data_IF_132084789710
#
_entry.id   IF_132084789710
#
_cell.length_a   1.000
_cell.length_b   1.000
_cell.length_c   1.000
_cell.angle_alpha   90.00
_cell.angle_beta   90.00
_cell.angle_gamma   90.00
#
_symmetry.space_group_name_H-M   'P 1'
#
loop_
_entity.id
_entity.type
_entity.pdbx_description
1 polymer ?
#
# COMPACT_ATOMS: atom_id res chain seq x y z
N UNK A 1 175.06 -8.78 173.73
CA UNK A 1 174.54 -9.92 172.85
C UNK A 1 173.00 -9.48 172.05
N UNK A 2 172.01 -8.48 172.39
CA UNK A 2 171.05 -8.36 172.09
C UNK A 2 170.26 -7.30 171.79
N UNK A 3 171.50 -6.20 172.02
CA UNK A 3 170.97 -4.86 171.43
C UNK A 3 171.25 -4.61 170.39
N UNK A 4 172.12 -5.26 169.22
CA UNK A 4 172.49 -5.11 167.86
C UNK A 4 171.62 -5.08 167.15
N UNK A 5 170.47 -6.26 167.03
CA UNK A 5 169.43 -7.10 166.63
C UNK A 5 168.22 -6.69 166.44
N UNK A 6 167.59 -5.59 167.47
CA UNK A 6 166.52 -4.67 167.51
C UNK A 6 166.80 -3.34 166.65
N UNK A 7 167.98 -3.08 166.46
CA UNK A 7 168.44 -1.49 165.37
C UNK A 7 168.70 -1.94 163.96
N UNK A 8 169.07 -3.08 163.78
CA UNK A 8 168.87 -3.67 162.44
C UNK A 8 167.52 -3.71 161.91
N UNK A 9 166.14 -4.06 162.60
CA UNK A 9 165.07 -4.23 161.91
C UNK A 9 164.45 -2.85 162.54
N UNK A 10 164.71 -2.22 162.88
CA UNK A 10 163.82 -0.57 162.76
C UNK A 10 164.23 0.36 161.41
N UNK A 11 165.32 -0.29 161.06
CA UNK A 11 166.08 0.28 159.92
C UNK A 11 165.23 -0.12 158.41
N UNK A 12 165.08 -1.50 158.72
CA UNK A 12 164.35 -2.14 157.37
C UNK A 12 163.33 -1.80 157.26
N UNK A 13 162.26 -1.37 158.35
CA UNK A 13 160.95 -0.68 158.50
C UNK A 13 160.64 1.03 158.06
N UNK A 14 161.94 1.09 158.43
CA UNK A 14 162.22 2.49 157.32
C UNK A 14 161.86 3.14 155.67
N UNK A 15 162.48 1.79 155.13
CA UNK A 15 163.26 1.59 153.75
C UNK A 15 161.42 1.12 152.88
N UNK A 16 160.31 0.32 154.10
CA UNK A 16 159.37 0.16 153.23
C UNK A 16 158.44 1.12 153.09
N UNK A 17 158.49 1.75 153.72
CA UNK A 17 157.71 3.30 153.98
C UNK A 17 157.43 3.97 152.27
N UNK A 18 158.79 3.72 152.35
CA UNK A 18 159.23 5.12 151.04
C UNK A 18 158.88 4.36 149.51
N UNK A 19 158.71 3.27 149.76
CA UNK A 19 158.60 2.14 148.82
C UNK A 19 157.10 2.55 148.56
N UNK A 20 155.94 2.19 149.47
CA UNK A 20 155.13 2.89 149.61
C UNK A 20 154.44 3.56 148.77
N UNK A 21 155.53 5.10 149.35
CA UNK A 21 154.92 6.76 148.81
C UNK A 21 154.83 6.24 147.42
N UNK A 22 156.08 5.86 146.74
CA UNK A 22 156.59 6.16 145.01
C UNK A 22 155.12 5.51 144.40
N UNK A 23 154.96 3.77 145.03
CA UNK A 23 153.61 3.37 144.77
C UNK A 23 152.28 3.73 144.26
N UNK A 24 152.10 5.13 145.59
CA UNK A 24 150.83 5.92 145.37
C UNK A 24 150.58 6.99 144.17
N UNK A 25 151.74 7.47 144.01
CA UNK A 25 151.92 8.19 142.66
C UNK A 25 151.81 7.54 141.16
N UNK A 26 152.28 6.54 140.92
CA UNK A 26 152.26 5.96 140.26
C UNK A 26 150.89 5.21 139.86
N UNK A 27 150.03 5.17 140.77
CA UNK A 27 148.48 4.56 140.95
C UNK A 27 147.71 6.00 140.10
N UNK A 28 147.62 7.09 141.04
CA UNK A 28 147.55 8.56 140.52
C UNK A 28 147.76 8.69 138.83
N UNK A 29 148.61 8.31 138.47
CA UNK A 29 148.95 8.53 136.74
C UNK A 29 148.02 7.49 136.22
N UNK A 30 148.64 6.01 136.87
CA UNK A 30 147.54 5.34 135.50
C UNK A 30 145.58 5.67 135.90
N UNK A 31 145.71 6.35 137.12
CA UNK A 31 144.05 6.68 136.80
C UNK A 31 143.53 7.84 136.02
N UNK A 32 144.60 8.69 136.11
CA UNK A 32 144.34 9.26 134.86
C UNK A 32 144.15 9.66 133.45
N UNK A 33 144.76 8.27 132.61
CA UNK A 33 145.29 7.90 131.77
C UNK A 33 143.83 7.08 131.13
N UNK A 34 143.27 5.96 132.38
CA UNK A 34 142.10 5.34 131.73
C UNK A 34 140.65 6.07 131.64
N UNK A 35 140.54 7.04 131.99
CA UNK A 35 139.67 8.42 131.89
C UNK A 35 139.94 8.82 130.25
N UNK A 36 140.74 9.39 130.15
CA UNK A 36 141.37 9.46 128.35
C UNK A 36 141.12 8.25 127.64
N UNK A 37 141.45 7.45 128.07
CA UNK A 37 140.78 6.21 127.02
C UNK A 37 139.32 5.82 126.74
N UNK A 38 138.73 5.77 128.18
CA UNK A 38 137.45 5.43 128.40
C UNK A 38 136.75 7.09 127.20
N UNK A 39 137.05 8.27 127.08
CA UNK A 39 136.21 9.35 126.66
C UNK A 39 136.70 9.20 125.27
N UNK A 40 137.82 8.99 124.58
CA UNK A 40 137.99 8.77 123.19
C UNK A 40 137.79 7.40 122.63
N UNK A 41 137.19 6.57 123.25
CA UNK A 41 136.33 5.24 122.78
C UNK A 41 134.66 5.70 122.06
N UNK A 42 134.53 6.30 122.82
CA UNK A 42 132.70 7.02 123.16
C UNK A 42 132.88 8.31 122.02
N UNK A 43 134.01 8.67 121.31
CA UNK A 43 133.61 9.56 120.42
C UNK A 43 133.85 9.13 119.00
N UNK A 44 134.77 8.32 118.69
CA UNK A 44 135.06 7.28 118.04
C UNK A 44 133.74 6.59 117.66
N UNK A 45 132.96 5.90 118.38
CA UNK A 45 131.89 5.19 118.45
C UNK A 45 130.40 5.83 117.61
N UNK A 46 130.07 7.37 118.55
CA UNK A 46 129.63 8.05 117.90
C UNK A 46 129.74 8.82 116.53
N UNK A 47 131.12 8.87 115.73
CA UNK A 47 131.50 9.33 114.93
C UNK A 47 131.19 8.87 113.70
N UNK A 48 130.84 7.27 114.01
CA UNK A 48 130.88 5.92 113.07
C UNK A 48 129.52 5.87 112.68
N UNK A 49 128.37 6.30 113.72
CA UNK A 49 126.78 6.59 113.96
C UNK A 49 126.58 7.75 112.54
N UNK A 50 127.14 8.49 112.99
CA UNK A 50 126.91 9.96 112.07
C UNK A 50 126.94 9.71 110.75
N UNK A 51 128.63 9.43 110.06
CA UNK A 51 128.98 8.37 109.09
C UNK A 51 127.51 7.73 108.69
N UNK A 52 127.17 6.92 108.88
CA UNK A 52 126.13 6.16 108.41
C UNK A 52 125.10 6.77 108.22
N UNK A 53 124.00 7.63 108.91
CA UNK A 53 122.64 8.55 108.65
C UNK A 53 123.38 9.32 107.73
N UNK A 54 124.34 9.97 107.52
CA UNK A 54 124.61 10.66 105.86
C UNK A 54 124.58 10.01 104.87
N UNK A 55 124.89 9.03 104.54
CA UNK A 55 124.44 7.78 104.00
C UNK A 55 123.52 7.31 104.06
N UNK A 56 122.33 7.05 104.20
CA UNK A 56 121.51 6.97 103.96
C UNK A 56 120.32 8.05 103.72
N UNK A 57 120.74 9.44 103.50
CA UNK A 57 119.80 10.49 103.14
C UNK A 57 119.85 10.87 101.96
N UNK A 58 120.32 10.44 100.86
CA UNK A 58 120.26 10.57 99.67
C UNK A 58 120.00 9.22 98.94
N UNK A 59 119.75 7.63 99.24
CA UNK A 59 118.80 6.95 99.22
C UNK A 59 117.17 7.21 99.54
N UNK A 60 117.17 7.43 100.53
CA UNK A 60 115.82 8.18 100.56
C UNK A 60 114.69 8.89 99.49
N UNK A 61 116.43 10.59 99.46
CA UNK A 61 115.64 11.10 98.02
C UNK A 61 115.45 10.80 96.95
N UNK A 62 116.40 10.12 96.51
CA UNK A 62 116.27 8.77 95.13
C UNK A 62 114.86 7.89 95.01
N UNK A 63 114.63 7.63 96.39
CA UNK A 63 112.99 6.66 96.21
C UNK A 63 112.19 7.75 95.98
N UNK A 64 112.06 9.24 96.92
CA UNK A 64 110.87 10.03 96.46
C UNK A 64 111.00 10.00 95.14
N UNK A 65 112.03 10.70 94.57
CA UNK A 65 112.08 11.14 92.79
C UNK A 65 111.68 9.88 92.25
N UNK A 66 111.97 8.89 91.81
CA UNK A 66 111.01 8.15 91.23
C UNK A 66 109.90 7.78 91.32
N UNK A 67 109.23 7.92 92.75
CA UNK A 67 107.83 7.91 92.60
C UNK A 67 106.82 9.15 92.52
N UNK A 68 107.44 10.23 92.42
CA UNK A 68 106.77 11.34 91.88
C UNK A 68 106.74 11.37 90.75
N UNK A 69 107.85 10.80 89.79
CA UNK A 69 107.90 10.41 88.33
C UNK A 69 106.78 9.64 87.90
N UNK A 70 106.22 8.32 88.74
CA UNK A 70 104.95 7.04 88.55
C UNK A 70 104.13 7.90 88.79
N UNK A 71 103.71 8.77 89.39
CA UNK A 71 102.08 9.48 89.62
C UNK A 71 101.87 10.47 88.73
N UNK A 72 103.17 11.03 88.40
CA UNK A 72 102.54 11.81 87.13
C UNK A 72 102.62 11.50 85.75
N UNK A 73 103.02 9.95 85.72
CA UNK A 73 102.66 9.59 84.58
C UNK A 73 101.50 8.40 84.57
N UNK A 74 101.13 8.35 85.71
CA UNK A 74 99.46 8.06 86.13
C UNK A 74 98.74 9.05 86.11
N UNK A 75 98.55 10.35 86.29
CA UNK A 75 98.02 11.27 86.32
C UNK A 75 97.56 11.93 84.87
N UNK A 76 98.80 11.88 84.12
CA UNK A 76 98.66 11.75 82.67
C UNK A 76 97.66 10.97 82.19
N UNK A 77 98.00 9.31 82.63
CA UNK A 77 97.48 8.16 82.34
C UNK A 77 95.39 8.77 82.36
N UNK A 78 95.52 8.74 83.58
CA UNK A 78 93.48 8.86 84.55
C UNK A 78 93.29 10.23 83.20
N UNK A 79 93.60 11.20 82.97
CA UNK A 79 93.23 12.70 82.09
C UNK A 79 92.86 11.99 80.67
N UNK A 80 94.19 11.07 80.07
CA UNK A 80 94.08 10.94 78.41
C UNK A 80 92.53 9.55 78.80
N UNK A 81 92.33 8.57 79.90
CA UNK A 81 91.29 8.00 80.10
C UNK A 81 89.85 8.56 80.22
N UNK A 82 89.86 9.46 81.03
CA UNK A 82 88.95 10.70 81.25
C UNK A 82 88.32 11.14 80.34
N UNK A 83 89.08 11.52 79.77
CA UNK A 83 88.79 12.40 77.98
C UNK A 83 88.32 11.50 76.87
N UNK A 84 88.70 10.31 76.80
CA UNK A 84 88.32 9.08 75.90
C UNK A 84 87.11 8.30 76.71
N UNK A 85 86.84 8.89 77.94
CA UNK A 85 85.55 8.06 78.48
C UNK A 85 84.41 9.27 78.19
N UNK A 86 85.09 10.53 78.35
CA UNK A 86 83.93 11.72 77.49
C UNK A 86 83.50 12.05 76.71
N UNK A 87 84.81 11.45 75.69
CA UNK A 87 84.19 11.49 74.02
C UNK A 87 83.34 10.10 73.60
N UNK A 88 84.00 9.06 74.18
CA UNK A 88 82.67 7.57 73.87
C UNK A 88 81.40 7.79 74.46
N UNK A 89 81.00 8.42 75.59
CA UNK A 89 79.89 9.09 75.79
C UNK A 89 79.48 9.72 74.98
N UNK A 90 80.17 11.15 74.92
CA UNK A 90 79.43 11.64 73.99
C UNK A 90 78.52 11.00 72.51
N UNK A 91 79.59 10.19 71.93
CA UNK A 91 79.34 8.93 70.67
C UNK A 91 78.15 8.47 70.23
N UNK A 92 78.24 7.55 72.01
CA UNK A 92 77.07 6.92 72.65
C UNK A 92 75.69 7.61 72.68
N UNK A 93 76.00 8.92 73.42
CA UNK A 93 74.68 9.40 73.11
C UNK A 93 74.46 9.96 71.99
N UNK A 94 74.79 10.21 70.75
CA UNK A 94 74.89 11.08 69.66
C UNK A 94 74.24 9.26 68.52
N UNK A 95 75.04 8.42 68.81
CA UNK A 95 74.24 7.07 68.58
C UNK A 95 72.76 6.65 69.17
N UNK A 96 72.42 7.23 70.46
CA UNK A 96 71.44 6.67 70.98
C UNK A 96 70.25 7.42 70.69
N UNK A 97 70.36 9.03 70.74
CA UNK A 97 69.87 9.84 69.75
C UNK A 97 69.17 9.98 67.92
N UNK A 98 70.27 9.63 67.04
CA UNK A 98 70.17 8.76 66.17
C UNK A 98 69.15 7.81 65.90
N UNK A 99 69.29 6.69 67.14
CA UNK A 99 68.58 5.28 67.08
C UNK A 99 66.81 5.56 67.26
N UNK A 100 66.80 6.45 68.23
CA UNK A 100 65.85 6.89 68.84
C UNK A 100 65.13 7.81 67.32
N UNK A 101 65.75 8.56 66.31
CA UNK A 101 65.20 9.60 65.44
C UNK A 101 64.54 8.65 64.60
N UNK A 102 65.61 7.67 64.49
CA UNK A 102 65.33 6.61 63.17
C UNK A 102 64.28 5.30 63.57
N UNK A 103 64.12 5.84 64.69
CA UNK A 103 62.82 4.57 65.19
C UNK A 103 61.38 5.12 65.43
N UNK A 104 61.64 6.53 65.30
CA UNK A 104 60.36 7.34 65.26
C UNK A 104 60.34 7.50 63.73
N UNK A 105 61.19 7.41 62.53
CA UNK A 105 60.81 7.85 61.47
C UNK A 105 60.28 6.26 60.34
N UNK A 106 60.75 5.40 61.53
CA UNK A 106 60.16 4.07 60.67
C UNK A 106 58.98 3.71 61.36
N UNK A 107 58.53 4.35 62.62
CA UNK A 107 56.76 4.54 62.67
C UNK A 107 56.11 4.93 62.19
N UNK A 108 56.50 6.03 61.63
CA UNK A 108 55.60 7.16 61.25
C UNK A 108 55.29 6.48 59.49
N UNK A 109 56.64 5.62 58.95
CA UNK A 109 56.53 5.54 57.58
C UNK A 109 55.38 4.06 57.91
N UNK A 110 55.72 2.87 58.64
CA UNK A 110 54.83 2.00 59.04
C UNK A 110 53.25 2.53 58.68
N UNK A 111 53.10 3.50 59.95
CA UNK A 111 52.02 4.09 59.92
C UNK A 111 50.96 4.55 58.38
N UNK A 112 51.81 5.32 57.80
CA UNK A 112 51.64 5.74 56.29
C UNK A 112 51.31 4.62 55.66
N UNK A 113 52.08 3.99 56.13
CA UNK A 113 51.66 2.54 54.88
C UNK A 113 50.92 1.56 55.12
N UNK A 114 50.62 1.80 56.13
CA UNK A 114 48.96 0.58 57.11
C UNK A 114 48.05 2.29 56.58
N UNK A 115 47.52 3.29 56.61
CA UNK A 115 47.06 3.97 55.82
C UNK A 115 46.83 4.31 54.87
N UNK A 116 48.12 3.93 53.76
CA UNK A 116 47.70 4.06 52.39
C UNK A 116 47.41 2.85 51.65
N UNK A 117 47.76 1.72 52.28
CA UNK A 117 47.07 0.14 52.04
C UNK A 117 45.42 0.08 52.27
N UNK A 118 45.27 1.01 53.46
CA UNK A 118 43.65 0.94 53.79
C UNK A 118 42.99 2.22 52.62
N UNK A 119 43.66 2.84 52.41
CA UNK A 119 42.73 3.61 51.31
C UNK A 119 42.94 2.99 49.98
N UNK A 120 44.13 2.07 49.92
CA UNK A 120 43.96 1.79 48.25
C UNK A 120 43.25 0.49 48.72
N UNK A 121 42.43 -0.26 49.40
CA UNK A 121 41.61 -1.25 49.51
C UNK A 121 40.18 -0.61 49.28
N UNK A 122 40.27 0.24 49.84
CA UNK A 122 39.10 1.01 50.20
C UNK A 122 38.54 1.81 48.27
N UNK A 123 39.66 1.92 47.93
CA UNK A 123 39.48 2.35 46.44
C UNK A 123 39.29 1.31 45.44
N UNK A 124 39.95 0.18 45.73
CA UNK A 124 39.93 -1.50 45.37
C UNK A 124 38.54 -1.54 45.28
N UNK A 125 37.78 -1.94 46.45
CA UNK A 125 36.62 -2.11 46.35
C UNK A 125 35.27 -1.50 45.81
N UNK A 126 35.87 0.07 45.91
CA UNK A 126 34.98 0.80 45.52
C UNK A 126 34.84 0.93 43.51
N UNK A 127 36.29 0.63 43.28
CA UNK A 127 36.57 0.19 41.67
C UNK A 127 35.56 -1.11 41.30
N UNK A 128 35.51 -2.21 42.22
CA UNK A 128 34.98 -3.27 41.71
C UNK A 128 33.49 -3.45 41.59
N UNK A 129 32.70 -2.25 42.60
CA UNK A 129 31.68 -2.21 43.10
C UNK A 129 30.96 -1.67 42.05
N UNK A 130 31.83 -0.50 41.23
CA UNK A 130 31.47 0.50 40.12
C UNK A 130 31.09 -0.29 39.15
N UNK A 131 32.75 -1.19 38.64
CA UNK A 131 32.43 -1.88 37.24
C UNK A 131 31.50 -2.96 37.23
N UNK A 132 31.03 -3.76 38.38
CA UNK A 132 29.91 -4.80 38.52
C UNK A 132 28.85 -3.71 38.25
N UNK A 133 28.41 -3.09 38.61
CA UNK A 133 27.72 -2.17 38.57
C UNK A 133 27.50 -1.67 36.67
N UNK A 134 28.58 -1.62 36.24
CA UNK A 134 28.69 -1.10 34.89
C UNK A 134 28.59 -2.27 34.24
N UNK A 135 28.94 -3.34 34.48
CA UNK A 135 28.43 -4.79 33.86
C UNK A 135 26.99 -4.95 33.43
N UNK A 136 26.30 -4.59 34.82
CA UNK A 136 25.54 -4.79 34.92
C UNK A 136 24.27 -3.90 34.16
N UNK A 137 24.67 -2.68 34.09
CA UNK A 137 23.81 -1.67 32.83
C UNK A 137 24.34 -2.30 31.58
N UNK A 138 25.30 -2.48 31.41
CA UNK A 138 25.92 -3.15 29.95
C UNK A 138 25.18 -4.39 29.64
N UNK A 139 24.86 -5.13 30.48
CA UNK A 139 24.14 -6.15 30.38
C UNK A 139 22.59 -5.88 29.84
N UNK A 140 22.31 -4.85 30.48
CA UNK A 140 20.51 -4.41 30.69
C UNK A 140 20.49 -3.38 29.48
N UNK A 141 21.23 -2.51 29.04
CA UNK A 141 21.38 -2.19 27.75
C UNK A 141 21.31 -3.19 26.54
N UNK A 142 22.02 -4.24 26.35
CA UNK A 142 21.92 -5.31 25.65
C UNK A 142 20.74 -6.17 25.26
N UNK A 143 19.77 -6.27 26.64
CA UNK A 143 18.64 -7.15 26.46
C UNK A 143 17.91 -6.20 26.24
N UNK A 144 17.38 -5.17 26.43
CA UNK A 144 16.48 -3.78 26.20
C UNK A 144 16.76 -3.56 24.05
N UNK A 145 18.41 -3.32 23.78
CA UNK A 145 18.36 -3.35 22.44
C UNK A 145 18.00 -4.62 21.52
N UNK A 146 18.33 -5.91 22.46
CA UNK A 146 17.76 -7.22 21.52
C UNK A 146 16.05 -7.68 21.52
N UNK A 147 15.38 -6.87 22.73
CA UNK A 147 14.21 -7.37 22.74
C UNK A 147 13.13 -5.81 21.86
N UNK A 148 13.81 -4.69 21.91
CA UNK A 148 13.44 -3.70 20.83
C UNK A 148 13.95 -4.03 19.98
N UNK A 149 14.62 -5.03 19.20
CA UNK A 149 15.21 -5.08 18.01
C UNK A 149 13.99 -6.39 17.53
N UNK A 150 13.87 -7.16 18.38
CA UNK A 150 13.11 -8.25 18.25
C UNK A 150 11.33 -7.68 18.02
N UNK A 151 11.31 -7.18 18.96
CA UNK A 151 9.32 -6.48 18.64
C UNK A 151 9.17 -5.40 17.48
N UNK A 152 10.61 -4.60 17.45
CA UNK A 152 10.46 -3.77 16.40
C UNK A 152 10.30 -4.77 15.13
N UNK A 153 11.10 -5.41 14.67
CA UNK A 153 11.33 -6.33 13.65
C UNK A 153 9.92 -7.21 13.67
N UNK A 154 9.53 -7.42 14.62
CA UNK A 154 7.77 -8.76 14.31
C UNK A 154 7.32 -7.65 14.00
N UNK A 155 6.81 -6.70 15.02
CA UNK A 155 5.24 -5.54 14.17
C UNK A 155 6.02 -4.71 12.66
N UNK A 156 7.41 -4.70 12.79
CA UNK A 156 7.45 -4.09 11.35
C UNK A 156 6.88 -5.55 10.24
N UNK A 157 6.98 -6.33 10.18
CA UNK A 157 6.66 -7.95 9.93
C UNK A 157 5.11 -8.12 10.02
N UNK A 158 5.16 -8.00 10.67
CA UNK A 158 3.13 -8.20 11.23
C UNK A 158 2.49 -7.33 10.08
N UNK A 159 2.98 -5.93 10.37
CA UNK A 159 2.46 -4.72 9.58
C UNK A 159 2.47 -4.56 7.79
N UNK A 160 3.73 -5.21 7.61
CA UNK A 160 4.00 -5.04 6.21
C UNK A 160 3.16 -6.86 5.69
N UNK A 161 2.72 -7.73 6.42
CA UNK A 161 1.88 -8.95 6.01
C UNK A 161 0.59 -8.50 5.71
N UNK A 162 0.35 -7.28 6.95
CA UNK A 162 -1.25 -6.78 7.06
C UNK A 162 -1.50 -6.09 5.89
N UNK A 163 -0.19 -4.94 5.46
CA UNK A 163 -0.09 -4.42 4.08
C UNK A 163 -0.74 -5.16 2.87
N UNK A 164 0.40 -6.05 3.02
CA UNK A 164 0.26 -6.87 1.54
C UNK A 164 -1.13 -7.72 1.46
N UNK A 165 -2.15 -8.12 2.67
CA UNK A 165 -3.54 -8.88 2.68
C UNK A 165 -4.27 -7.68 2.10
N UNK A 166 -4.45 -6.55 2.56
CA UNK A 166 -5.40 -5.58 2.22
C UNK A 166 -4.99 -5.31 0.72
N UNK A 167 -3.92 -4.99 0.57
CA UNK A 167 -3.78 -4.70 -0.77
C UNK A 167 -4.08 -5.66 -1.70
N UNK A 168 -4.17 -6.94 -1.24
CA UNK A 168 -4.34 -8.34 -2.07
C UNK A 168 -6.31 -8.00 -1.79
N UNK A 169 -6.56 -7.80 -1.35
CA UNK A 169 -7.97 -7.49 -0.90
C UNK A 169 -8.56 -6.51 -1.91
N UNK A 170 -7.61 -5.46 -2.01
CA UNK A 170 -8.35 -3.98 -2.53
C UNK A 170 -7.75 -4.57 -4.24
N UNK A 171 -6.86 -5.19 -4.56
CA UNK A 171 -7.39 -5.50 -5.81
C UNK A 171 -8.33 -6.72 -6.16
N UNK A 172 -8.53 -7.48 -5.64
CA UNK A 172 -9.57 -8.73 -5.41
C UNK A 172 -10.84 -7.91 -5.50
N UNK A 173 -11.46 -7.25 -4.85
CA UNK A 173 -12.40 -6.21 -4.85
C UNK A 173 -12.33 -5.30 -6.10
N UNK A 174 -11.33 -4.43 -6.58
CA UNK A 174 -11.13 -3.43 -8.11
C UNK A 174 -11.27 -4.57 -8.81
N UNK A 175 -10.89 -5.86 -9.41
CA UNK A 175 -11.27 -7.09 -10.14
C UNK A 175 -12.88 -7.24 -10.37
N UNK A 176 -13.62 -7.33 -9.07
CA UNK A 176 -14.96 -7.42 -8.90
C UNK A 176 -16.02 -6.23 -9.59
N UNK A 177 -15.34 -5.00 -9.07
CA UNK A 177 -16.12 -4.11 -9.45
C UNK A 177 -16.12 -4.02 -11.00
N UNK A 178 -14.88 -3.84 -11.55
CA UNK A 178 -14.58 -3.60 -13.05
C UNK A 178 -15.41 -4.81 -13.49
N UNK A 179 -15.37 -5.93 -12.80
CA UNK A 179 -16.62 -7.18 -13.70
C UNK A 179 -17.97 -7.24 -13.50
N UNK A 180 -18.24 -6.30 -12.82
CA UNK A 180 -19.60 -5.71 -12.46
C UNK A 180 -20.28 -4.50 -13.19
N UNK A 181 -18.71 -3.95 -12.87
CA UNK A 181 -19.36 -2.36 -14.40
C UNK A 181 -19.43 -3.28 -15.69
N UNK A 182 -18.67 -4.21 -16.28
CA UNK A 182 -18.66 -5.09 -17.45
C UNK A 182 -20.15 -5.60 -17.62
N UNK A 183 -20.80 -6.59 -16.53
CA UNK A 183 -21.96 -7.21 -16.69
C UNK A 183 -22.99 -5.88 -16.88
N UNK A 184 -22.44 -5.02 -15.91
CA UNK A 184 -24.00 -3.58 -15.75
C UNK A 184 -23.62 -3.07 -17.37
N UNK A 185 -22.85 -3.02 -18.05
CA UNK A 185 -22.60 -2.41 -19.34
C UNK A 185 -23.58 -3.41 -20.12
N UNK A 186 -23.53 -4.57 -20.05
CA UNK A 186 -23.54 -6.05 -20.94
C UNK A 186 -25.53 -5.81 -20.67
N UNK A 187 -25.93 -5.73 -19.65
CA UNK A 187 -27.52 -5.78 -19.21
C UNK A 187 -27.79 -4.41 -20.08
N UNK A 188 -27.47 -3.54 -19.54
CA UNK A 188 -27.92 -1.87 -20.23
C UNK A 188 -27.78 -1.98 -21.98
N UNK A 189 -27.29 -2.37 -22.45
CA UNK A 189 -27.29 -2.27 -23.79
C UNK A 189 -28.10 -3.65 -24.20
N UNK A 190 -28.33 -5.15 -23.73
CA UNK A 190 -29.06 -5.95 -23.49
C UNK A 190 -30.72 -5.45 -23.61
N UNK A 191 -30.92 -4.40 -22.62
CA UNK A 191 -32.13 -3.44 -22.38
C UNK A 191 -32.53 -2.25 -23.36
N UNK A 192 -31.36 -1.95 -23.79
CA UNK A 192 -31.41 -1.09 -24.94
C UNK A 192 -32.06 -1.76 -26.27
N UNK A 193 -31.61 -2.72 -26.50
CA UNK A 193 -31.87 -3.83 -27.78
C UNK A 193 -33.46 -4.16 -27.53
N UNK A 194 -34.29 -4.58 -26.32
CA UNK A 194 -35.24 -4.88 -25.84
C UNK A 194 -36.23 -3.87 -26.24
N UNK A 195 -35.31 -3.03 -25.43
CA UNK A 195 -36.46 -1.55 -25.99
C UNK A 195 -37.00 -1.46 -27.03
N UNK A 196 -35.76 -1.45 -28.46
CA UNK A 196 -35.86 -0.96 -29.72
C UNK A 196 -36.86 -1.48 -29.75
N UNK A 197 -36.47 -3.21 -30.09
CA UNK A 197 -37.82 -4.31 -30.23
C UNK A 197 -39.53 -4.24 -29.84
N UNK A 198 -39.05 -3.37 -28.51
CA UNK A 198 -40.70 -2.65 -28.12
C UNK A 198 -41.28 -2.23 -29.03
N UNK A 199 -40.53 -0.85 -29.09
CA UNK A 199 -40.84 0.22 -30.47
C UNK A 199 -41.26 0.10 -32.01
N UNK A 200 -40.05 -1.21 -32.19
CA UNK A 200 -41.11 -1.35 -33.57
C UNK A 200 -42.21 -2.17 -33.30
N UNK A 201 -42.05 -3.42 -32.75
CA UNK A 201 -43.13 -4.02 -32.57
C UNK A 201 -44.46 -3.01 -32.12
N UNK A 202 -44.17 -2.14 -31.51
CA UNK A 202 -45.69 -1.47 -31.26
C UNK A 202 -45.86 -0.56 -32.40
N UNK A 203 -44.99 -0.18 -33.35
CA UNK A 203 -45.10 0.72 -34.74
C UNK A 203 -46.02 -0.47 -36.04
N UNK A 204 -45.32 -1.76 -36.03
CA UNK A 204 -45.99 -2.89 -36.56
C UNK A 204 -47.79 -3.39 -36.18
N UNK A 205 -47.57 -3.32 -35.16
CA UNK A 205 -49.10 -3.24 -34.18
C UNK A 205 -49.97 -1.70 -34.86
N UNK A 206 -49.75 -0.66 -34.98
CA UNK A 206 -50.00 0.49 -34.95
C UNK A 206 -50.19 0.67 -36.62
N UNK A 207 -49.84 -0.05 -37.49
CA UNK A 207 -49.68 0.08 -38.32
C UNK A 207 -51.25 -1.07 -39.60
N UNK A 208 -50.42 -2.14 -38.77
CA UNK A 208 -51.81 -3.35 -38.57
C UNK A 208 -53.36 -2.92 -38.74
N UNK A 209 -52.98 -1.94 -37.12
CA UNK A 209 -54.50 -1.27 -36.73
C UNK A 209 -55.04 -0.75 -37.89
N UNK A 210 -53.97 0.33 -38.51
CA UNK A 210 -54.66 0.94 -39.71
C UNK A 210 -55.05 0.61 -40.87
N UNK A 211 -54.53 -0.67 -40.84
CA UNK A 211 -54.55 -1.12 -42.38
C UNK A 211 -56.04 -2.55 -42.37
N UNK A 212 -56.32 -2.90 -40.88
CA UNK A 212 -57.24 -3.44 -40.59
C UNK A 212 -58.70 -2.28 -40.06
N UNK A 213 -58.79 -1.49 -40.08
CA UNK A 213 -59.74 0.32 -40.21
C UNK A 213 -60.06 0.19 -41.81
N UNK A 214 -59.06 0.48 -42.42
CA UNK A 214 -59.13 0.70 -43.75
C UNK A 214 -59.86 -0.50 -44.46
N UNK A 215 -59.27 -1.78 -44.10
CA UNK A 215 -59.92 -3.17 -44.90
C UNK A 215 -61.81 -3.05 -43.97
N UNK A 216 -61.94 -3.04 -42.71
CA UNK A 216 -63.21 -2.95 -42.36
C UNK A 216 -63.81 -1.98 -43.12
N UNK A 217 -63.41 -0.32 -43.32
CA UNK A 217 -64.05 0.74 -44.29
C UNK A 217 -64.48 0.01 -45.32
N UNK A 218 -63.55 -0.17 -46.36
CA UNK A 218 -63.78 -1.04 -47.55
C UNK A 218 -64.94 -1.93 -47.84
N UNK A 219 -65.04 -3.63 -46.47
CA UNK A 219 -65.89 -3.93 -46.83
C UNK A 219 -67.08 -3.16 -46.26
N UNK A 220 -67.57 -2.27 -45.66
CA UNK A 220 -68.56 -1.80 -44.98
C UNK A 220 -69.15 -1.18 -46.47
N UNK A 221 -68.64 -0.59 -47.14
CA UNK A 221 -68.97 0.41 -48.33
C UNK A 221 -69.47 -0.73 -49.58
N UNK A 222 -68.91 -2.21 -49.71
CA UNK A 222 -69.05 -3.09 -50.27
C UNK A 222 -70.29 -3.54 -50.23
N UNK A 223 -70.30 -3.72 -48.75
CA UNK A 223 -71.56 -4.18 -48.62
C UNK A 223 -72.85 -3.12 -48.72
N UNK A 224 -72.74 -2.17 -48.26
CA UNK A 224 -74.03 -1.04 -49.12
C UNK A 224 -74.11 -0.76 -50.31
N UNK A 225 -72.82 -1.21 -51.57
CA UNK A 225 -73.35 -0.91 -52.50
C UNK A 225 -74.02 -2.28 -53.26
N UNK A 226 -73.83 -3.65 -52.29
CA UNK A 226 -75.12 -4.72 -52.42
C UNK A 226 -76.47 -4.30 -52.65
N UNK A 227 -76.58 -3.99 -51.61
CA UNK A 227 -78.69 -3.33 -51.62
C UNK A 227 -78.96 -2.69 -52.51
N UNK A 228 -78.12 -2.38 -53.46
CA UNK A 228 -79.38 -1.46 -55.23
C UNK A 228 -78.50 -1.80 -56.19
N UNK A 229 -78.75 -2.55 -56.76
CA UNK A 229 -78.63 -2.96 -58.37
C UNK A 229 -77.97 -1.65 -58.88
N UNK A 230 -78.67 -0.51 -58.92
CA UNK A 230 -78.19 0.75 -59.40
C UNK A 230 -76.91 0.95 -59.17
N UNK A 231 -76.60 0.86 -58.04
CA UNK A 231 -75.39 1.30 -56.91
C UNK A 231 -74.02 0.91 -57.88
N UNK A 232 -74.11 -0.20 -58.43
CA UNK A 232 -72.81 -1.16 -58.50
C UNK A 232 -71.96 -0.37 -59.66
N UNK A 233 -73.42 0.23 -61.14
CA UNK A 233 -72.90 0.81 -61.94
C UNK A 233 -72.39 2.53 -61.98
N UNK A 234 -71.36 3.07 -60.69
CA UNK A 234 -71.28 4.28 -60.41
C UNK A 234 -71.25 4.66 -58.96
N UNK A 235 -71.57 3.86 -57.91
CA UNK A 235 -71.97 4.39 -56.31
C UNK A 235 -73.05 5.13 -56.02
N UNK A 236 -73.17 5.68 -55.15
CA UNK A 236 -74.54 6.14 -54.52
C UNK A 236 -74.67 7.71 -55.36
N UNK A 237 -73.50 8.21 -56.30
CA UNK A 237 -73.54 9.28 -56.82
C UNK A 237 -75.02 9.09 -58.56
N UNK A 238 -74.59 7.68 -58.62
CA UNK A 238 -75.64 7.59 -59.81
C UNK A 238 -77.24 7.74 -59.42
N UNK A 239 -77.72 7.34 -58.04
CA UNK A 239 -78.99 7.23 -57.48
C UNK A 239 -79.05 8.53 -57.58
N UNK A 240 -78.32 9.66 -57.13
CA UNK A 240 -78.54 11.16 -56.88
C UNK A 240 -78.69 11.86 -58.68
N UNK A 241 -77.58 10.84 -59.32
CA UNK A 241 -77.81 11.67 -61.15
C UNK A 241 -79.52 11.25 -61.40
N UNK A 242 -79.95 9.88 -61.15
CA UNK A 242 -81.11 9.76 -61.75
C UNK A 242 -82.59 10.65 -61.47
N UNK A 243 -82.52 10.80 -59.62
CA UNK A 243 -83.47 11.45 -58.86
C UNK A 243 -83.09 13.18 -59.86
N UNK A 244 -81.93 13.68 -60.27
CA UNK A 244 -82.10 14.67 -61.01
C UNK A 244 -82.10 14.51 -62.26
N UNK A 245 -82.12 13.33 -62.96
CA UNK A 245 -82.64 13.31 -64.50
C UNK A 245 -83.80 13.58 -64.62
N UNK A 246 -84.82 12.58 -63.43
CA UNK A 246 -86.11 12.51 -63.52
C UNK A 246 -87.05 13.76 -62.71
N UNK A 247 -85.96 14.70 -62.01
CA UNK A 247 -86.69 16.37 -61.89
C UNK A 247 -86.15 17.24 -63.65
N UNK A 248 -85.71 16.81 -63.74
CA UNK A 248 -85.21 17.75 -65.85
C UNK A 248 -85.98 17.13 -66.49
N UNK A 249 -86.73 16.18 -66.36
CA UNK A 249 -87.43 14.97 -67.75
C UNK A 249 -88.03 16.26 -69.00
N UNK A 250 -88.69 17.10 -68.28
CA UNK A 250 -89.35 17.90 -69.81
C UNK A 250 -87.85 19.01 -70.55
N UNK A 251 -87.18 19.03 -70.06
CA UNK A 251 -86.01 19.58 -70.61
C UNK A 251 -85.22 18.68 -71.48
N UNK A 252 -85.56 17.13 -71.37
CA UNK A 252 -84.89 16.48 -72.48
C UNK A 252 -85.80 16.17 -73.72
N UNK A 253 -85.46 15.65 -74.69
CA UNK A 253 -86.54 15.37 -76.17
C UNK A 253 -86.72 14.01 -75.62
N UNK A 254 -85.78 13.58 -75.57
CA UNK A 254 -86.31 12.06 -75.11
C UNK A 254 -85.38 11.50 -73.65
N UNK A 255 -85.76 11.06 -72.81
CA UNK A 255 -85.51 10.28 -71.62
C UNK A 255 -83.82 9.72 -71.99
N UNK A 256 -82.57 10.50 -70.83
CA UNK A 256 -81.91 9.47 -71.26
C UNK A 256 -81.68 7.84 -71.05
N UNK A 257 -81.11 6.78 -71.61
CA UNK A 257 -81.42 5.38 -71.30
C UNK A 257 -79.90 5.46 -70.06
N UNK A 258 -79.50 4.86 -69.39
CA UNK A 258 -78.94 4.74 -68.48
C UNK A 258 -78.71 4.13 -66.90
N UNK A 259 -77.62 3.73 -66.55
CA UNK A 259 -76.79 3.11 -66.86
C UNK A 259 -77.02 1.64 -67.31
N UNK A 260 -76.15 1.42 -68.46
CA UNK A 260 -76.84 0.35 -69.81
C UNK A 260 -76.36 -1.05 -68.73
N UNK A 261 -75.42 -0.98 -67.59
CA UNK A 261 -75.39 -2.16 -67.12
C UNK A 261 -77.02 -2.53 -66.85
N UNK A 262 -77.53 -1.23 -65.78
CA UNK A 262 -79.04 -2.04 -65.35
C UNK A 262 -79.91 -2.47 -66.21
N UNK A 263 -80.25 -2.12 -67.69
CA UNK A 263 -80.44 -2.46 -68.99
C UNK A 263 -80.46 -3.53 -69.58
N UNK A 264 -79.25 -4.08 -68.59
CA UNK A 264 -78.97 -5.70 -69.52
C UNK A 264 -79.06 -6.76 -68.20
N UNK A 265 -80.10 -7.77 -68.62
CA UNK A 265 -79.75 -9.30 -68.15
C UNK A 265 -78.85 -9.93 -68.81
N UNK A 266 -78.39 -11.02 -67.75
CA UNK A 266 -77.30 -12.18 -68.48
C UNK A 266 -78.58 -13.77 -68.95
N UNK A 267 -78.07 -14.16 -69.28
CA UNK A 267 -78.41 -15.02 -69.60
C UNK A 267 -77.81 -16.71 -69.35
N UNK A 268 -76.96 -16.48 -68.53
CA UNK A 268 -76.10 -17.18 -67.25
C UNK A 268 -74.94 -16.75 -66.68
N UNK A 269 -75.00 -16.55 -65.34
CA UNK A 269 -74.30 -15.77 -64.28
C UNK A 269 -73.30 -16.42 -64.70
N UNK A 270 -72.47 -17.80 -65.43
CA UNK A 270 -71.33 -18.17 -65.65
C UNK A 270 -70.05 -17.49 -66.11
N UNK A 271 -70.72 -16.10 -66.56
CA UNK A 271 -70.11 -15.45 -67.78
C UNK A 271 -69.70 -13.54 -67.26
N UNK A 272 -70.81 -13.73 -66.14
CA UNK A 272 -70.66 -11.74 -65.54
C UNK A 272 -69.65 -11.60 -65.11
N UNK A 273 -68.44 -11.99 -64.64
CA UNK A 273 -67.24 -11.37 -64.69
C UNK A 273 -66.66 -11.22 -66.09
N UNK A 274 -66.98 -12.51 -67.34
CA UNK A 274 -66.20 -12.01 -68.24
C UNK A 274 -66.92 -10.59 -69.17
N UNK A 275 -67.99 -11.04 -69.19
CA UNK A 275 -69.21 -9.59 -69.86
C UNK A 275 -68.82 -8.37 -69.07
N UNK A 276 -68.91 -8.21 -67.95
CA UNK A 276 -68.36 -7.13 -67.14
C UNK A 276 -67.07 -6.23 -67.62
N UNK A 277 -65.51 -7.45 -67.38
CA UNK A 277 -64.37 -7.08 -68.30
C UNK A 277 -64.67 -7.01 -69.78
N UNK A 278 -65.92 -7.23 -70.38
CA UNK A 278 -65.48 -7.12 -71.89
C UNK A 278 -66.07 -5.55 -72.18
N UNK A 279 -67.62 -5.12 -71.68
CA UNK A 279 -68.33 -4.20 -71.74
C UNK A 279 -67.35 -2.70 -70.86
N UNK A 280 -66.95 -3.41 -69.90
CA UNK A 280 -66.10 -2.69 -68.94
C UNK A 280 -67.09 -1.44 -68.87
N UNK A 281 -66.57 -0.12 -68.46
CA UNK A 281 -67.04 1.73 -68.49
C UNK A 281 -67.81 1.47 -69.79
N UNK A 282 -68.31 1.27 -70.90
CA UNK A 282 -69.74 1.02 -70.94
C UNK A 282 -70.38 0.81 -70.70
N UNK A 283 -70.74 -0.01 -69.44
CA UNK A 283 -72.04 -0.48 -68.57
C UNK A 283 -72.17 0.55 -67.63
N UNK A 284 -71.42 1.58 -67.50
CA UNK A 284 -71.80 2.78 -66.52
C UNK A 284 -72.43 4.44 -67.38
N UNK A 285 -72.40 3.73 -68.74
CA UNK A 285 -72.27 4.70 -69.66
C UNK A 285 -74.13 5.29 -69.55
N UNK A 286 -74.61 6.33 -70.38
CA UNK A 286 -76.01 6.68 -70.24
C UNK A 286 -75.67 7.38 -72.24
N UNK A 287 -76.94 6.67 -72.69
CA UNK A 287 -77.46 6.72 -73.78
C UNK A 287 -78.28 8.35 -74.06
N UNK A 288 -78.42 9.34 -75.36
CA UNK A 288 -78.88 10.23 -75.33
C UNK A 288 -79.04 10.07 -76.55
N UNK A 289 -80.76 10.93 -77.20
CA UNK A 289 -80.82 10.93 -78.41
C UNK A 289 -80.31 11.88 -79.35
N UNK A 290 -79.99 12.97 -78.70
CA UNK A 290 -79.09 14.43 -79.28
C UNK A 290 -78.04 15.35 -78.20
N UNK A 291 -77.60 16.15 -78.89
CA UNK A 291 -76.62 16.99 -78.71
C UNK A 291 -77.18 17.50 -77.75
N UNK A 292 -78.65 18.22 -77.91
CA UNK A 292 -79.20 19.21 -76.99
C UNK A 292 -79.21 18.25 -75.45
N UNK A 293 -79.32 16.96 -75.48
CA UNK A 293 -79.67 16.38 -74.17
C UNK A 293 -78.59 15.83 -73.52
N UNK A 294 -77.12 15.79 -74.26
CA UNK A 294 -76.01 15.50 -73.54
C UNK A 294 -75.59 16.59 -72.79
N UNK A 295 -76.08 17.80 -72.99
CA UNK A 295 -75.72 18.97 -72.65
C UNK A 295 -76.16 18.73 -71.26
N UNK A 296 -77.60 18.58 -71.14
CA UNK A 296 -78.88 18.71 -70.02
C UNK A 296 -78.21 17.45 -69.28
N UNK A 297 -78.13 16.30 -69.95
CA UNK A 297 -77.37 15.09 -68.80
C UNK A 297 -76.04 15.68 -68.18
N UNK A 298 -75.00 16.34 -68.89
CA UNK A 298 -73.60 16.43 -68.34
C UNK A 298 -74.33 17.87 -67.10
N UNK A 299 -74.92 18.62 -67.24
CA UNK A 299 -75.13 19.96 -66.29
C UNK A 299 -76.01 18.70 -64.90
N UNK A 300 -76.63 18.31 -65.23
CA UNK A 300 -77.37 17.49 -64.28
C UNK A 300 -76.02 16.51 -63.78
N UNK A 301 -75.23 15.90 -64.21
CA UNK A 301 -74.12 15.10 -63.66
C UNK A 301 -73.26 16.18 -62.91
N UNK A 302 -72.63 17.11 -63.36
CA UNK A 302 -72.00 18.26 -62.46
C UNK A 302 -72.97 18.91 -61.52
N UNK A 303 -73.74 19.29 -61.17
CA UNK A 303 -74.82 19.58 -59.89
C UNK A 303 -74.50 18.43 -59.04
N UNK A 304 -74.60 17.07 -59.32
CA UNK A 304 -74.04 16.05 -58.38
C UNK A 304 -73.05 15.72 -57.91
N UNK A 305 -72.10 16.23 -58.83
CA UNK A 305 -70.55 15.87 -58.57
C UNK A 305 -70.08 15.11 -59.15
N UNK A 306 -70.51 14.33 -60.68
CA UNK A 306 -70.28 13.23 -61.15
C UNK A 306 -69.88 13.28 -62.50
N UNK A 307 -68.33 14.14 -62.43
CA UNK A 307 -67.83 14.82 -63.49
C UNK A 307 -67.60 14.09 -64.56
N UNK A 308 -67.27 12.55 -64.18
CA UNK A 308 -66.62 11.28 -65.25
C UNK A 308 -67.74 10.43 -65.64
N UNK A 309 -68.91 10.97 -66.19
CA UNK A 309 -69.94 10.33 -66.68
C UNK A 309 -69.73 10.18 -68.22
N UNK A 310 -69.62 9.11 -68.86
CA UNK A 310 -69.67 8.35 -70.16
C UNK A 310 -70.91 8.53 -70.70
N UNK A 311 -71.42 9.49 -71.61
CA UNK A 311 -72.13 9.64 -72.43
C UNK A 311 -72.17 9.38 -74.23
N UNK A 312 -73.26 8.19 -74.31
CA UNK A 312 -73.40 8.32 -75.87
C UNK A 312 -74.58 8.98 -76.42
N UNK A 313 -73.73 9.66 -77.43
CA UNK A 313 -75.27 10.41 -78.21
C UNK A 313 -75.57 8.98 -79.02
N UNK A 314 -76.97 8.58 -79.19
CA UNK A 314 -77.41 7.26 -80.33
C UNK A 314 -79.01 7.79 -80.62
N UNK A 315 -79.52 7.46 -82.14
CA UNK A 315 -80.82 7.84 -82.09
C UNK A 315 -81.50 6.78 -82.12
N UNK A 316 -82.77 6.75 -81.15
CA UNK A 316 -83.51 5.98 -80.76
C UNK A 316 -84.34 5.50 -81.67
N UNK A 317 -84.54 6.61 -82.98
CA UNK A 317 -85.36 5.64 -84.25
C UNK A 317 -85.33 4.66 -84.73
N UNK A 318 -83.84 4.55 -84.59
CA UNK A 318 -83.29 3.44 -85.13
C UNK A 318 -83.37 2.01 -84.95
N UNK A 319 -84.09 1.10 -85.91
CA UNK A 319 -84.70 0.05 -85.88
C UNK A 319 -83.27 -0.91 -85.01
N UNK A 320 -83.73 -2.05 -84.45
CA UNK A 320 -82.81 -3.37 -83.75
C UNK A 320 -81.83 -3.45 -85.21
N UNK A 321 -80.39 -3.94 -85.33
CA UNK A 321 -78.97 -3.47 -86.12
C UNK A 321 -79.66 -4.92 -86.24
N UNK A 322 -79.58 -5.67 -87.94
CA UNK A 322 -79.49 -6.79 -88.25
C UNK A 322 -77.91 -7.15 -88.83
N UNK A 323 -77.35 -7.95 -87.60
CA UNK A 323 -75.75 -8.46 -88.19
C UNK A 323 -76.27 -9.23 -89.33
N UNK A 324 -75.77 -9.02 -90.45
CA UNK A 324 -75.48 -10.34 -91.42
C UNK A 324 -74.46 -11.51 -90.74
N UNK A 325 -74.70 -12.98 -91.15
CA UNK A 325 -74.14 -13.97 -90.43
C UNK A 325 -72.35 -14.00 -91.33
N UNK A 326 -72.03 -13.64 -92.38
CA UNK A 326 -71.11 -13.35 -92.52
C UNK A 326 -70.02 -12.40 -91.72
N UNK A 327 -70.94 -11.41 -90.62
CA UNK A 327 -70.15 -10.36 -89.99
C UNK A 327 -70.10 -11.01 -88.61
N UNK A 328 -70.25 -11.84 -87.89
CA UNK A 328 -70.04 -12.66 -86.59
C UNK A 328 -69.19 -13.30 -86.88
N UNK A 329 -68.13 -13.82 -85.47
CA UNK A 329 -67.52 -14.90 -85.64
C UNK A 329 -67.85 -16.54 -86.13
N UNK A 330 -66.87 -17.11 -86.80
CA UNK A 330 -66.84 -18.34 -86.91
C UNK A 330 -66.20 -19.34 -85.78
N UNK A 331 -67.39 -19.16 -84.34
CA UNK A 331 -66.90 -20.06 -82.84
C UNK A 331 -67.83 -20.92 -82.48
N UNK A 332 -67.23 -22.30 -81.97
CA UNK A 332 -68.46 -22.79 -81.29
C UNK A 332 -68.56 -22.59 -79.77
N UNK A 333 -67.62 -21.36 -79.63
CA UNK A 333 -67.80 -20.26 -78.20
C UNK A 333 -68.90 -19.17 -78.56
N UNK A 334 -69.62 -19.01 -77.27
CA UNK A 334 -70.44 -17.85 -77.20
C UNK A 334 -70.02 -16.63 -77.43
N UNK A 335 -70.97 -16.07 -78.35
CA UNK A 335 -69.99 -14.42 -77.67
C UNK A 335 -70.73 -13.19 -76.66
N UNK A 336 -70.16 -12.35 -76.65
CA UNK A 336 -70.75 -11.29 -75.31
C UNK A 336 -72.59 -10.67 -75.73
N UNK A 337 -72.28 -10.22 -77.30
CA UNK A 337 -73.62 -10.31 -77.89
C UNK A 337 -75.24 -11.45 -77.54
N UNK A 338 -74.30 -12.82 -77.55
CA UNK A 338 -75.14 -14.31 -77.50
C UNK A 338 -75.57 -14.02 -75.81
N UNK A 339 -74.89 -13.90 -74.95
CA UNK A 339 -75.15 -14.21 -73.63
C UNK A 339 -76.32 -12.65 -72.95
N UNK A 340 -76.07 -11.94 -73.69
CA UNK A 340 -76.85 -10.08 -73.19
C UNK A 340 -77.84 -10.25 -73.51
N UNK A 341 -78.70 -9.73 -73.03
CA UNK A 341 -80.35 -9.75 -73.77
C UNK A 341 -80.81 -8.45 -72.52
N UNK A 342 -81.40 -7.20 -73.41
CA UNK A 342 -82.06 -6.66 -73.31
C UNK A 342 -83.83 -5.99 -73.87
N UNK A 343 -84.43 -5.71 -73.20
CA UNK A 343 -85.80 -4.86 -73.69
C UNK A 343 -86.02 -3.98 -74.61
N UNK A 344 -84.83 -2.99 -74.59
CA UNK A 344 -84.10 -2.07 -75.23
C UNK A 344 -83.36 -2.25 -76.65
N UNK A 345 -83.74 -2.28 -77.59
CA UNK A 345 -82.39 -2.11 -78.65
C UNK A 345 -81.88 -1.23 -78.62
N UNK A 346 -81.82 -0.41 -78.13
CA UNK A 346 -80.98 0.94 -78.67
C UNK A 346 -80.10 0.44 -77.86
N UNK A 347 -79.83 -0.16 -76.25
CA UNK A 347 -78.87 -0.77 -75.79
C UNK A 347 -78.17 -1.61 -76.13
N UNK A 348 -78.98 -2.45 -76.64
CA UNK A 348 -78.07 -3.70 -77.84
C UNK A 348 -77.01 -3.09 -78.69
N UNK A 349 -77.52 -1.96 -79.31
CA UNK A 349 -77.21 -1.69 -80.33
C UNK A 349 -76.17 -0.44 -80.20
N UNK A 350 -75.94 -0.01 -79.21
CA UNK A 350 -74.79 0.16 -78.89
C UNK A 350 -73.65 -0.31 -78.09
N UNK A 351 -74.17 -1.43 -77.84
CA UNK A 351 -73.00 -2.47 -77.32
C UNK A 351 -72.53 -2.91 -78.48
N UNK A 352 -73.37 -3.08 -79.74
CA UNK A 352 -72.90 -3.52 -81.20
C UNK A 352 -71.76 -2.44 -81.57
N UNK A 353 -72.41 -1.40 -81.82
CA UNK A 353 -71.56 0.11 -82.62
C UNK A 353 -70.78 0.18 -81.75
N UNK A 354 -70.56 0.61 -80.53
CA UNK A 354 -69.22 0.95 -79.46
C UNK A 354 -68.37 -0.19 -78.62
N UNK A 355 -68.81 -1.34 -78.45
CA UNK A 355 -68.71 -2.07 -77.72
C UNK A 355 -67.90 -3.17 -78.61
N UNK A 356 -68.64 -3.51 -80.03
CA UNK A 356 -68.20 -4.86 -80.48
C UNK A 356 -68.56 -5.82 -79.80
N UNK A 357 -69.93 -6.09 -78.88
CA UNK A 357 -70.10 -7.60 -78.17
C UNK A 357 -70.55 -8.19 -79.38
N UNK A 358 -70.51 -8.32 -80.57
CA UNK A 358 -70.73 -8.99 -81.41
C UNK A 358 -69.79 -10.11 -81.81
N UNK A 359 -68.13 -9.33 -81.54
CA UNK A 359 -66.98 -9.93 -82.07
C UNK A 359 -66.25 -10.08 -80.88
N UNK A 360 -66.90 -9.90 -79.75
CA UNK A 360 -66.09 -10.18 -78.24
C UNK A 360 -66.59 -11.93 -78.23
N UNK A 361 -65.53 -12.96 -77.97
CA UNK A 361 -65.93 -14.29 -77.52
C UNK A 361 -65.51 -14.60 -76.29
N UNK A 362 -66.46 -15.61 -75.74
CA UNK A 362 -66.25 -15.75 -74.24
C UNK A 362 -65.79 -17.46 -74.50
N UNK A 363 -65.15 -17.44 -73.42
CA UNK A 363 -64.01 -18.72 -73.40
C UNK A 363 -63.80 -19.20 -71.55
N UNK A 364 -64.15 -20.66 -71.49
CA UNK A 364 -64.08 -21.11 -70.35
C UNK A 364 -62.66 -21.24 -69.49
N UNK A 365 -62.06 -21.44 -70.15
CA UNK A 365 -60.66 -21.79 -70.03
C UNK A 365 -59.48 -21.09 -70.43
N UNK A 366 -58.70 -20.84 -69.50
CA UNK A 366 -56.70 -19.64 -70.46
C UNK A 366 -56.38 -20.20 -71.76
N UNK A 367 -56.25 -21.46 -71.62
CA UNK A 367 -55.52 -22.45 -72.75
C UNK A 367 -56.30 -22.40 -73.99
N UNK A 368 -57.67 -22.71 -73.93
CA UNK A 368 -58.67 -22.24 -74.75
C UNK A 368 -58.46 -20.65 -75.71
N UNK A 369 -58.96 -19.78 -74.59
CA UNK A 369 -58.51 -18.24 -75.00
C UNK A 369 -57.29 -18.29 -75.64
N UNK A 370 -56.23 -18.15 -75.32
CA UNK A 370 -54.87 -18.39 -75.94
C UNK A 370 -54.85 -19.03 -77.50
N UNK A 371 -55.30 -20.68 -77.81
CA UNK A 371 -55.34 -20.83 -79.09
C UNK A 371 -56.15 -20.15 -80.24
N UNK A 372 -57.38 -19.40 -79.22
CA UNK A 372 -58.49 -19.07 -80.01
C UNK A 372 -58.07 -17.58 -80.21
N UNK A 373 -57.10 -17.03 -79.80
CA UNK A 373 -56.89 -15.41 -79.52
C UNK A 373 -55.02 -15.47 -80.92
N UNK A 374 -54.40 -16.61 -80.80
CA UNK A 374 -53.29 -16.63 -81.36
C UNK A 374 -52.80 -17.40 -82.66
N UNK A 375 -53.41 -19.13 -82.31
CA UNK A 375 -52.93 -19.52 -83.17
C UNK A 375 -53.97 -19.98 -84.43
N UNK A 376 -55.23 -19.81 -83.84
CA UNK A 376 -56.52 -20.22 -84.58
C UNK A 376 -56.80 -18.97 -85.36
N UNK A 377 -56.58 -18.35 -85.72
CA UNK A 377 -56.95 -16.71 -86.11
C UNK A 377 -58.42 -16.71 -87.03
N UNK A 378 -59.47 -17.41 -86.46
CA UNK A 378 -60.61 -17.08 -87.05
C UNK A 378 -61.40 -15.80 -87.14
N UNK A 379 -62.42 -15.57 -88.68
CA UNK A 379 -62.63 -14.47 -88.97
C UNK A 379 -63.38 -13.63 -88.20
N UNK A 380 -63.14 -12.76 -87.97
CA UNK A 380 -64.20 -11.46 -87.10
C UNK A 380 -64.27 -11.42 -85.89
N UNK A 381 -63.39 -12.64 -85.04
CA UNK A 381 -63.23 -11.78 -84.17
C UNK A 381 -61.89 -10.56 -83.28
N UNK A 382 -62.35 -9.88 -82.19
CA UNK A 382 -61.90 -8.70 -81.93
C UNK A 382 -60.85 -9.28 -80.89
N UNK A 383 -61.71 -9.33 -79.90
CA UNK A 383 -61.23 -9.93 -78.11
C UNK A 383 -61.73 -10.95 -78.05
N UNK A 384 -60.83 -11.49 -76.84
CA UNK A 384 -61.26 -12.93 -76.30
C UNK A 384 -61.69 -12.38 -74.81
N UNK A 385 -62.22 -13.01 -74.14
CA UNK A 385 -62.26 -13.42 -72.68
C UNK A 385 -62.69 -14.17 -71.80
N UNK A 386 -61.75 -14.39 -71.12
CA UNK A 386 -62.21 -15.92 -70.19
C UNK A 386 -63.37 -15.73 -68.89
N UNK A 387 -63.87 -16.99 -68.60
CA UNK A 387 -64.89 -16.82 -67.64
C UNK A 387 -64.47 -16.04 -66.57
N UNK A 388 -63.61 -15.89 -66.00
CA UNK A 388 -62.61 -15.25 -64.98
C UNK A 388 -62.43 -13.46 -65.08
N UNK A 389 -62.54 -13.04 -66.66
CA UNK A 389 -62.46 -11.82 -67.06
C UNK A 389 -61.67 -11.25 -67.47
N UNK A 390 -60.42 -12.18 -67.99
CA UNK A 390 -59.43 -11.96 -68.31
C UNK A 390 -58.90 -11.53 -69.56
N UNK A 391 -58.77 -10.77 -70.16
CA UNK A 391 -58.34 -10.52 -71.88
C UNK A 391 -57.15 -11.14 -72.12
N UNK A 392 -57.29 -11.60 -73.22
CA UNK A 392 -56.21 -12.27 -74.31
C UNK A 392 -55.90 -11.48 -75.15
#
# INVERSE_FOLDING_TARGET
>A
MRELDELREKIKNMEHIEEIAHDIDNLKKKLAWSWVYEVDQQIEEQTVKLQKLKGRAPACQERIDRNTVVIDKLKKELIEKEENLRSLVGKTREENNMKKSMENNIAEAVKREIELEAEHERGAHMLQRKNGRLNQLQAQLRDFQMQHMQSTQAEASQMEKDMQNIQQQIDHLHSNVTRLREDENEFTAELSGIVKSINDISKEIAENDRRTKQIKSDIADLQRQQSNTVTAFGGQRVLKLLESIETNHKKFESPPIGPIGAHLQLASESWSVAVDSACGGLLDAFIVTCCKDLHVLRECASKVNFNNLRIIVYDFTRPRLIIPDGSLPTTEHPTVLSVIQSENHTVLNVLVDQGHAERQVLVKDYEVGKSLAFDDRMRNIKEVYTSDGDKM
#
